data_IF_164752800710
#
_entry.id   IF_164752800710
#
_cell.length_a   1.000
_cell.length_b   1.000
_cell.length_c   1.000
_cell.angle_alpha   90.00
_cell.angle_beta   90.00
_cell.angle_gamma   90.00
#
_symmetry.space_group_name_H-M   'P 1'
#
loop_
_entity.id
_entity.type
_entity.pdbx_description
1 polymer ?
#
# COMPACT_ATOMS: atom_id res chain seq x y z
N UNK A 1 15.32 10.97 -6.58
CA UNK A 1 14.31 11.16 -5.36
C UNK A 1 13.51 9.96 -5.65
N UNK A 2 13.06 9.00 -4.78
CA UNK A 2 11.90 8.08 -5.41
C UNK A 2 10.93 7.88 -4.81
N UNK A 3 9.95 7.43 -4.80
CA UNK A 3 8.65 7.94 -4.42
C UNK A 3 7.98 5.99 -4.41
N UNK A 4 7.65 5.74 -3.28
CA UNK A 4 6.86 4.71 -3.14
C UNK A 4 5.23 4.90 -2.27
N UNK A 5 4.62 4.01 -2.13
CA UNK A 5 3.18 3.82 -1.36
C UNK A 5 3.20 2.59 -0.70
N UNK A 6 3.30 2.71 0.65
CA UNK A 6 2.77 1.53 1.61
C UNK A 6 1.71 1.69 2.02
N UNK A 7 0.88 0.61 1.91
CA UNK A 7 -0.75 0.63 3.09
C UNK A 7 -0.59 -0.68 3.60
N UNK A 8 -0.65 -0.34 5.04
CA UNK A 8 -0.85 -1.27 6.09
C UNK A 8 -2.50 -1.30 6.17
N UNK A 9 -3.14 -2.54 5.99
CA UNK A 9 -4.16 -3.11 5.77
C UNK A 9 -4.81 -4.17 7.09
N UNK A 10 -6.09 -3.91 7.83
CA UNK A 10 -6.34 -4.44 9.43
C UNK A 10 -5.12 -4.43 10.21
N UNK A 11 -4.48 -3.70 10.89
CA UNK A 11 -3.55 -3.73 11.92
C UNK A 11 -5.01 -3.58 13.29
N UNK A 12 -6.15 -3.63 13.30
CA UNK A 12 -6.49 -4.00 14.43
C UNK A 12 -6.93 -5.21 14.49
N UNK A 13 -6.13 -5.85 13.56
CA UNK A 13 -6.68 -8.02 13.69
C UNK A 13 -5.62 -8.51 14.46
N UNK A 14 -4.44 -7.78 14.88
CA UNK A 14 -3.47 -7.97 15.63
C UNK A 14 -3.60 -8.11 17.02
N UNK A 15 -4.81 -8.24 17.67
CA UNK A 15 -5.84 -8.29 18.99
C UNK A 15 -6.60 -10.01 19.25
N UNK A 16 -6.90 -10.11 18.08
CA UNK A 16 -8.03 -11.35 17.87
C UNK A 16 -7.02 -13.07 17.57
N UNK A 17 -7.50 -13.73 17.87
CA UNK A 17 -7.45 -15.30 17.94
C UNK A 17 -7.37 -15.48 16.33
N UNK A 18 -7.36 -14.36 15.19
CA UNK A 18 -7.10 -14.80 14.12
C UNK A 18 -6.12 -15.55 13.19
N UNK A 19 -5.53 -16.97 14.64
CA UNK A 19 -4.82 -18.10 13.71
C UNK A 19 -5.86 -18.81 12.90
N UNK A 20 -7.34 -18.80 12.81
CA UNK A 20 -7.89 -19.73 12.09
C UNK A 20 -8.04 -19.28 10.65
N UNK A 21 -7.73 -17.54 10.26
CA UNK A 21 -8.06 -17.47 8.90
C UNK A 21 -7.26 -16.39 8.53
N UNK A 22 -5.82 -16.67 7.81
CA UNK A 22 -4.68 -16.02 7.47
C UNK A 22 -5.22 -14.64 6.03
N UNK A 23 -6.37 -14.33 5.67
CA UNK A 23 -7.02 -13.74 5.40
C UNK A 23 -7.13 -12.37 5.97
N UNK A 24 -7.46 -12.76 7.52
CA UNK A 24 -7.79 -11.68 8.01
C UNK A 24 -6.37 -10.94 8.84
N UNK A 25 -5.83 -11.32 8.80
CA UNK A 25 -4.26 -11.04 9.22
C UNK A 25 -3.83 -9.55 8.59
N UNK A 26 -3.13 -9.04 9.41
CA UNK A 26 -2.82 -8.19 8.77
C UNK A 26 -1.76 -7.58 7.51
N UNK A 27 -1.65 -7.00 6.60
CA UNK A 27 -0.90 -6.99 5.39
C UNK A 27 -0.45 -5.49 5.10
N UNK A 28 0.76 -5.65 4.44
CA UNK A 28 1.81 -4.55 4.47
C UNK A 28 1.69 -4.40 2.89
N UNK A 29 1.43 -3.68 2.28
CA UNK A 29 1.11 -3.90 0.80
C UNK A 29 2.34 -2.60 0.21
N UNK A 30 3.05 -2.94 -0.35
CA UNK A 30 4.14 -1.92 -1.16
C UNK A 30 3.82 -1.48 -2.34
N UNK A 31 3.25 -0.63 -3.13
CA UNK A 31 3.69 -0.28 -4.12
C UNK A 31 4.37 0.60 -4.41
N UNK A 32 5.14 -0.23 -5.76
CA UNK A 32 6.81 0.44 -6.37
C UNK A 32 6.66 0.48 -7.77
N UNK A 33 6.49 1.83 -8.45
CA UNK A 33 6.63 2.09 -10.10
C UNK A 33 7.58 1.82 -10.47
N UNK A 34 8.97 1.22 -10.05
CA UNK A 34 9.97 1.40 -10.26
C UNK A 34 10.43 -0.34 -9.78
N UNK A 35 11.18 -1.23 -10.59
CA UNK A 35 11.08 -2.35 -9.74
C UNK A 35 12.60 -2.38 -9.37
N UNK A 36 12.41 -2.08 -7.93
CA UNK A 36 14.25 -2.08 -7.49
C UNK A 36 14.04 -3.30 -6.46
N UNK A 37 14.03 -4.48 -6.68
CA UNK A 37 13.53 -5.95 -6.31
C UNK A 37 14.43 -6.16 -4.75
N UNK A 38 15.79 -5.35 -4.75
CA UNK A 38 16.30 -5.23 -3.50
C UNK A 38 15.93 -4.55 -2.02
N UNK A 39 15.64 -3.57 -3.01
CA UNK A 39 14.76 -2.55 -1.77
C UNK A 39 13.31 -2.78 -0.49
N UNK A 40 12.90 -3.61 -1.82
CA UNK A 40 11.35 -4.00 -1.59
C UNK A 40 11.27 -5.15 0.18
N UNK A 41 12.31 -6.09 -0.19
CA UNK A 41 12.18 -6.75 1.42
C UNK A 41 12.80 -6.20 2.24
N UNK A 42 13.33 -4.98 2.31
CA UNK A 42 14.00 -3.84 3.63
C UNK A 42 12.85 -3.43 3.79
N UNK A 43 12.37 -2.79 3.01
CA UNK A 43 11.02 -1.68 3.10
C UNK A 43 9.87 -2.21 4.01
N UNK A 44 9.41 -3.53 3.31
CA UNK A 44 8.38 -4.49 4.49
C UNK A 44 9.23 -4.59 5.61
N UNK A 45 10.15 -5.33 6.12
CA UNK A 45 10.73 -5.66 7.22
C UNK A 45 10.67 -4.28 8.15
N UNK A 46 11.49 -3.25 7.89
CA UNK A 46 11.14 -2.08 8.17
C UNK A 46 9.76 -1.79 8.74
N UNK A 47 8.86 -2.04 7.84
CA UNK A 47 7.34 -1.80 8.33
C UNK A 47 6.58 -2.44 9.09
N UNK A 48 7.38 -3.73 9.23
CA UNK A 48 6.58 -4.52 9.88
C UNK A 48 7.30 -4.55 11.60
N UNK A 49 8.51 -3.92 11.64
CA UNK A 49 9.28 -3.62 13.01
C UNK A 49 8.79 -2.17 13.36
N UNK A 50 8.21 -1.63 12.66
CA UNK A 50 7.57 0.25 12.79
C UNK A 50 5.99 -0.68 13.49
N UNK A 51 5.47 -1.58 12.38
CA UNK A 51 4.15 -1.97 13.05
C UNK A 51 3.81 -2.57 14.18
N UNK A 52 4.92 -3.78 15.15
CA UNK A 52 5.21 -3.98 16.05
C UNK A 52 5.63 -3.19 17.70
N UNK A 53 6.59 -2.24 17.02
CA UNK A 53 7.18 -1.29 17.74
C UNK A 53 5.35 -0.67 17.96
N UNK A 54 4.79 0.13 17.27
CA UNK A 54 3.42 0.79 17.80
C UNK A 54 3.07 -0.18 18.38
N UNK A 55 2.48 -1.28 17.94
CA UNK A 55 1.37 -2.28 19.13
C UNK A 55 2.20 -2.00 20.73
N UNK A 56 3.68 -2.57 20.33
CA UNK A 56 4.45 -3.01 21.73
C UNK A 56 4.44 -1.56 22.40
N UNK A 57 4.27 0.16 22.04
CA UNK A 57 4.20 1.33 22.69
C UNK A 57 2.36 1.49 22.92
N UNK A 58 1.36 0.46 22.43
CA UNK A 58 -0.02 0.84 22.82
C UNK A 58 -0.46 -0.27 24.04
N UNK A 59 0.13 -1.49 23.75
CA UNK A 59 -0.27 -2.17 24.47
C UNK A 59 -0.01 -2.95 25.54
N UNK A 60 1.84 -2.49 25.63
CA UNK A 60 2.94 -3.11 26.79
C UNK A 60 2.63 -4.41 26.53
N UNK A 61 2.34 -5.20 25.58
CA UNK A 61 2.44 -6.69 25.45
C UNK A 61 3.20 -6.98 23.94
N UNK A 62 4.50 -7.69 24.76
CA UNK A 62 5.32 -8.19 23.77
C UNK A 62 4.68 -8.65 22.52
N UNK A 63 5.14 -8.72 21.14
CA UNK A 63 4.36 -9.04 20.22
C UNK A 63 4.61 -10.66 19.62
N UNK A 64 3.88 -11.68 19.92
CA UNK A 64 4.77 -12.32 19.82
C UNK A 64 4.11 -13.42 18.40
N UNK A 65 2.97 -12.59 18.22
CA UNK A 65 2.26 -12.99 16.83
C UNK A 65 2.39 -12.04 15.92
N UNK A 66 3.93 -11.14 16.08
CA UNK A 66 4.97 -11.01 14.37
C UNK A 66 4.77 -11.84 13.33
N UNK A 67 4.55 -13.42 13.51
CA UNK A 67 4.80 -14.16 12.72
C UNK A 67 3.31 -14.50 11.61
N UNK A 68 2.08 -13.59 12.15
CA UNK A 68 1.48 -12.99 11.32
C UNK A 68 1.06 -12.09 10.13
N UNK A 69 2.05 -10.76 10.09
CA UNK A 69 2.16 -9.83 9.17
C UNK A 69 2.18 -10.40 8.24
N UNK A 70 1.48 -9.82 6.93
CA UNK A 70 2.01 -10.32 5.60
C UNK A 70 2.29 -9.08 4.49
N UNK A 71 4.16 -9.03 4.51
CA UNK A 71 4.37 -7.81 3.33
C UNK A 71 4.14 -8.51 1.94
N UNK A 72 3.63 -7.80 1.04
CA UNK A 72 2.97 -8.14 -0.59
C UNK A 72 3.29 -7.31 -1.27
N UNK A 73 3.72 -7.41 -2.51
CA UNK A 73 3.92 -6.41 -3.59
C UNK A 73 3.28 -6.77 -4.27
N UNK A 74 2.15 -6.11 -4.53
CA UNK A 74 1.31 -6.09 -6.14
C UNK A 74 2.06 -5.78 -7.20
N UNK A 75 1.52 -6.51 -7.69
CA UNK A 75 1.54 -6.58 -9.21
C UNK A 75 0.73 -5.66 -9.86
N UNK A 76 1.83 -4.21 -10.25
CA UNK A 76 1.04 -2.88 -10.94
C UNK A 76 1.82 -2.36 -12.50
N UNK A 77 0.47 -1.56 -12.75
CA UNK A 77 1.67 -0.55 -13.41
C UNK A 77 2.64 0.10 -13.57
N UNK A 78 4.26 -0.26 -13.80
CA UNK A 78 5.05 -0.07 -13.80
C UNK A 78 5.73 1.38 -14.96
N UNK A 79 6.44 2.55 -14.24
CA UNK A 79 6.94 3.45 -14.65
C UNK A 79 7.80 3.17 -15.77
N UNK A 80 7.85 4.01 -17.25
CA UNK A 80 9.33 3.79 -17.68
C UNK A 80 10.54 5.07 -17.92
N UNK A 81 9.65 5.98 -17.13
CA UNK A 81 11.09 7.12 -17.14
C UNK A 81 10.98 7.39 -15.60
N UNK A 82 12.09 8.02 -15.53
CA UNK A 82 12.46 8.30 -13.78
C UNK A 82 12.00 9.81 -12.82
N UNK A 83 11.15 10.29 -13.31
CA UNK A 83 10.29 11.26 -12.88
C UNK A 83 8.66 11.18 -12.63
N UNK A 84 8.22 9.95 -12.82
CA UNK A 84 6.32 10.30 -13.00
C UNK A 84 6.64 9.28 -11.59
N UNK A 85 7.49 8.83 -10.64
CA UNK A 85 6.92 8.01 -9.45
C UNK A 85 6.32 8.42 -8.56
N UNK A 86 5.92 9.99 -7.99
CA UNK A 86 5.17 10.33 -7.34
C UNK A 86 3.75 10.56 -8.27
N UNK A 87 3.52 10.55 -9.66
CA UNK A 87 2.24 10.58 -9.69
C UNK A 87 1.85 8.99 -9.79
N UNK A 88 2.59 8.21 -10.30
CA UNK A 88 2.07 6.51 -10.13
C UNK A 88 1.37 6.62 -8.43
N UNK A 89 2.39 7.25 -7.75
CA UNK A 89 2.14 7.01 -6.36
C UNK A 89 0.20 7.49 -5.60
N UNK A 90 0.06 8.60 -6.65
CA UNK A 90 -0.97 9.20 -6.45
C UNK A 90 -2.23 8.21 -7.06
N UNK A 91 -1.72 7.95 -8.37
CA UNK A 91 -2.55 6.97 -8.76
C UNK A 91 -3.03 5.23 -8.13
N UNK A 92 -1.87 5.21 -7.91
CA UNK A 92 -2.52 3.72 -6.82
C UNK A 92 -3.04 3.64 -5.53
N UNK A 93 -3.00 5.19 -4.79
CA UNK A 93 -3.41 5.47 -3.69
C UNK A 93 -5.30 5.73 -4.19
N UNK A 94 -5.14 6.52 -5.25
CA UNK A 94 -6.78 7.03 -5.74
C UNK A 94 -7.27 5.38 -6.15
N UNK A 95 -6.98 4.60 -7.00
CA UNK A 95 -7.32 3.18 -7.66
C UNK A 95 -7.73 2.52 -6.48
N UNK A 96 -6.73 1.68 -5.13
CA UNK A 96 -6.80 1.65 -4.39
C UNK A 96 -8.10 2.13 -3.37
N UNK A 97 -8.24 3.49 -2.89
CA UNK A 97 -9.10 3.95 -2.30
C UNK A 97 -10.74 3.97 -3.00
N UNK A 98 -10.88 3.73 -4.06
CA UNK A 98 -12.06 3.68 -5.11
C UNK A 98 -12.34 2.04 -4.67
N UNK A 99 -11.49 0.98 -4.20
CA UNK A 99 -11.88 -0.27 -4.48
C UNK A 99 -11.82 -0.88 -2.95
N UNK A 100 -11.54 0.20 -2.26
CA UNK A 100 -11.77 0.21 -0.31
C UNK A 100 -12.36 -0.65 0.09
N UNK A 101 -14.25 -0.75 -0.62
CA UNK A 101 -14.94 -1.45 -0.01
C UNK A 101 -15.11 -2.58 -0.41
N UNK A 102 -14.34 -2.84 -1.46
CA UNK A 102 -14.43 -4.82 -1.88
C UNK A 102 -13.46 -4.94 -1.03
N UNK A 103 -12.53 -4.28 -0.65
CA UNK A 103 -11.25 -5.09 0.49
C UNK A 103 -12.35 -5.32 1.95
N UNK A 104 -13.05 -4.32 1.88
CA UNK A 104 -14.07 -4.92 3.21
C UNK A 104 -14.51 -6.51 3.38
N UNK A 105 -13.87 -7.66 3.99
CA UNK A 105 -13.87 -9.17 4.33
C UNK A 105 -13.26 -9.69 2.99
N UNK A 106 -12.32 -9.11 2.38
CA UNK A 106 -11.48 -10.08 1.73
C UNK A 106 -10.34 -9.36 1.65
N UNK A 107 -9.14 -9.98 1.77
CA UNK A 107 -7.74 -9.13 1.66
C UNK A 107 -7.26 -8.83 0.53
N UNK A 108 -6.98 -7.89 0.36
CA UNK A 108 -6.20 -6.87 -0.63
C UNK A 108 -5.27 -7.87 -1.42
N UNK A 109 -4.99 -9.05 -0.88
CA UNK A 109 -3.62 -9.83 -2.01
C UNK A 109 -4.31 -10.65 -3.00
N UNK A 110 -5.37 -10.89 -3.53
CA UNK A 110 -6.11 -11.53 -4.26
C UNK A 110 -6.12 -10.74 -5.49
N UNK A 111 -5.95 -9.33 -5.46
CA UNK A 111 -6.09 -8.61 -6.50
C UNK A 111 -5.24 -8.08 -7.58
N UNK A 112 -5.55 -8.03 -8.99
CA UNK A 112 -5.60 -7.61 -9.52
C UNK A 112 -5.25 -6.23 -9.55
N UNK A 113 -3.69 -5.47 -9.78
CA UNK A 113 -3.90 -4.25 -9.73
C UNK A 113 -3.07 -3.41 -11.28
N UNK A 114 -2.64 -4.41 -11.87
CA UNK A 114 -2.82 -3.65 -13.35
C UNK A 114 -4.00 -3.52 -14.25
N UNK A 115 -4.62 -3.95 -13.66
CA UNK A 115 -6.57 -3.88 -14.56
C UNK A 115 -6.83 -2.52 -13.77
N UNK A 116 -6.73 -2.17 -12.25
CA UNK A 116 -7.07 -0.81 -11.91
C UNK A 116 -6.81 0.21 -12.08
N UNK A 117 -5.71 0.05 -12.82
CA UNK A 117 -5.02 1.21 -13.19
C UNK A 117 -4.85 1.52 -14.71
N UNK A 118 -5.25 2.56 -15.12
CA UNK A 118 -5.30 2.81 -16.54
C UNK A 118 -4.29 4.04 -16.86
N UNK A 119 -3.14 3.38 -17.99
CA UNK A 119 -2.64 4.22 -18.41
C UNK A 119 -2.42 5.49 -18.80
N UNK A 120 -3.93 5.60 -19.28
CA UNK A 120 -4.40 6.98 -20.21
C UNK A 120 -4.81 7.92 -19.27
N UNK A 121 -5.08 7.69 -17.80
CA UNK A 121 -5.31 8.47 -17.21
C UNK A 121 -3.49 8.83 -15.97
N UNK A 122 -3.03 7.74 -16.07
CA UNK A 122 -1.77 8.90 -15.47
C UNK A 122 -0.82 9.63 -16.48
N UNK A 123 -1.36 9.43 -17.77
CA UNK A 123 -0.27 10.46 -18.67
C UNK A 123 -1.33 12.00 -18.34
N UNK A 124 -2.49 12.05 -18.29
CA UNK A 124 -3.30 13.45 -17.85
C UNK A 124 -2.77 13.46 -16.61
N UNK A 125 -2.60 12.92 -16.12
CA UNK A 125 -2.75 13.03 -14.06
C UNK A 125 -2.28 14.59 -13.93
N UNK A 126 -1.17 14.47 -13.98
CA UNK A 126 -0.09 15.93 -14.19
C UNK A 126 -1.14 17.11 -14.68
N UNK A 127 -1.73 17.09 -15.52
CA UNK A 127 -3.23 17.89 -15.96
C UNK A 127 -4.16 18.22 -14.96
N UNK A 128 -4.73 17.25 -14.61
CA UNK A 128 -6.01 16.85 -13.49
C UNK A 128 -5.40 17.72 -12.22
N UNK A 129 -4.16 17.40 -11.86
CA UNK A 129 -3.75 17.79 -10.49
C UNK A 129 -3.56 19.28 -10.76
N UNK A 130 -3.10 19.96 -11.72
CA UNK A 130 -2.94 21.23 -11.57
C UNK A 130 -3.98 22.11 -11.85
N UNK A 131 -5.36 21.34 -12.41
CA UNK A 131 -6.82 22.00 -12.52
C UNK A 131 -7.24 21.88 -11.42
N UNK A 132 -7.34 20.87 -10.27
CA UNK A 132 -7.64 20.85 -9.29
C UNK A 132 -7.00 22.07 -8.13
N UNK A 133 -5.54 22.27 -8.30
CA UNK A 133 -4.83 23.39 -7.69
C UNK A 133 -5.55 24.50 -7.84
N UNK A 134 -5.81 24.62 -9.04
CA UNK A 134 -6.31 26.30 -9.52
C UNK A 134 -7.74 26.39 -9.34
N UNK A 135 -8.35 25.22 -9.47
CA UNK A 135 -9.78 25.26 -8.38
C UNK A 135 -9.99 25.42 -7.48
N UNK A 136 -9.15 25.12 -6.31
CA UNK A 136 -8.81 25.29 -5.03
C UNK A 136 -7.95 27.14 -4.35
N UNK A 137 -7.42 27.25 -5.74
CA UNK A 137 -6.33 28.74 -5.18
C UNK A 137 -7.48 30.03 -5.26
N UNK A 138 -9.02 29.70 -5.67
CA UNK A 138 -9.53 30.71 -5.86
C UNK A 138 -10.54 30.68 -4.69
#
# INVERSE_FOLDING_TARGET
MHWVLIVICYPSNLNNNCELDPSKWPQILLFDSLKIVEKESLFITKMIEFVQWQWYLHTSADFEFARQIKGIVPDVVKQTNSKDCGIFLLQYAESFLKEINRYRGSPPIKHDYRSLIDKSIIRSKREQIIDVLLDLAI
#
